data_IF_300136985696
#
_entry.id   IF_300136985696
#
_cell.length_a   1.000
_cell.length_b   1.000
_cell.length_c   1.000
_cell.angle_alpha   90.00
_cell.angle_beta   90.00
_cell.angle_gamma   90.00
#
_symmetry.space_group_name_H-M   'P 1'
#
loop_
_entity.id
_entity.type
_entity.pdbx_description
1 polymer ?
#
# COMPACT_ATOMS: atom_id res chain seq x y z
N UNK A 1 -23.95 9.19 15.72
CA UNK A 1 -22.16 9.19 15.72
C UNK A 1 -21.83 8.67 14.58
N UNK A 2 -20.85 9.52 13.99
CA UNK A 2 -19.57 8.75 13.50
C UNK A 2 -18.28 8.49 13.51
N UNK A 3 -17.79 7.61 13.72
CA UNK A 3 -15.70 7.63 13.97
C UNK A 3 -15.17 7.98 12.91
N UNK A 4 -14.32 8.96 13.03
CA UNK A 4 -13.77 9.98 12.22
C UNK A 4 -11.93 8.89 12.22
N UNK A 5 -11.73 8.97 11.43
CA UNK A 5 -10.11 8.97 11.27
C UNK A 5 -9.22 9.95 12.27
N UNK A 6 -7.91 10.10 11.87
CA UNK A 6 -7.15 11.14 12.44
C UNK A 6 -7.12 12.45 11.76
N UNK A 7 -7.66 12.59 10.15
CA UNK A 7 -7.95 13.44 9.34
C UNK A 7 -9.35 14.09 9.39
N UNK A 8 -9.93 13.53 10.43
CA UNK A 8 -11.60 14.14 10.19
C UNK A 8 -12.50 13.53 9.47
N UNK A 9 -11.67 12.56 8.81
CA UNK A 9 -12.36 11.76 7.52
C UNK A 9 -12.98 10.15 8.08
N UNK A 10 -14.35 10.01 7.45
CA UNK A 10 -14.64 8.54 7.80
C UNK A 10 -14.05 7.51 7.24
N UNK A 11 -13.49 6.13 8.73
CA UNK A 11 -12.67 5.66 7.96
C UNK A 11 -13.42 4.49 6.92
N UNK A 12 -12.76 4.70 6.17
CA UNK A 12 -13.53 3.54 5.17
C UNK A 12 -13.18 1.73 5.44
N UNK A 13 -14.26 1.06 4.71
CA UNK A 13 -14.37 0.12 5.39
C UNK A 13 -15.68 -0.77 4.69
N UNK A 14 -15.84 -1.67 4.10
CA UNK A 14 -17.51 -2.16 3.98
C UNK A 14 -17.94 -3.20 4.90
N UNK A 15 -17.02 -3.27 5.78
CA UNK A 15 -17.63 -4.38 6.75
C UNK A 15 -17.52 -3.64 8.34
N UNK A 16 -16.56 -2.66 8.80
CA UNK A 16 -16.33 -2.21 10.22
C UNK A 16 -17.37 -1.34 10.96
N UNK A 17 -18.30 -0.49 10.52
CA UNK A 17 -19.23 0.48 11.17
C UNK A 17 -20.19 0.90 10.78
N UNK A 18 -21.46 1.07 12.05
CA UNK A 18 -22.38 1.68 11.86
C UNK A 18 -22.14 3.06 11.73
N UNK A 19 -22.29 3.84 10.65
CA UNK A 19 -22.45 5.14 10.42
C UNK A 19 -24.06 5.34 10.59
N UNK A 20 -24.66 6.05 11.46
CA UNK A 20 -25.73 6.79 12.20
C UNK A 20 -25.87 8.43 11.75
N UNK A 21 -26.76 8.94 11.26
CA UNK A 21 -26.87 10.55 11.61
C UNK A 21 -27.65 10.36 12.74
N UNK A 22 -28.01 11.40 13.52
CA UNK A 22 -29.42 12.26 14.03
C UNK A 22 -29.36 13.75 13.92
N UNK A 23 -30.42 14.11 13.22
CA UNK A 23 -30.50 15.67 13.38
C UNK A 23 -31.73 15.76 14.37
N UNK A 24 -31.70 16.75 15.46
CA UNK A 24 -33.07 16.75 15.74
C UNK A 24 -32.96 18.09 16.58
N UNK A 25 -33.93 18.91 16.27
CA UNK A 25 -34.73 19.77 16.52
C UNK A 25 -35.78 20.30 17.14
N UNK A 26 -35.86 20.79 18.56
CA UNK A 26 -36.98 20.98 19.66
C UNK A 26 -37.10 22.26 20.05
N UNK A 27 -38.30 22.56 20.35
CA UNK A 27 -38.98 24.14 20.67
C UNK A 27 -40.12 23.63 20.78
N UNK A 28 -39.99 23.85 22.79
CA UNK A 28 -40.83 23.14 23.46
C UNK A 28 -41.89 23.77 24.25
N UNK A 29 -42.24 25.10 23.00
CA UNK A 29 -43.13 26.20 23.31
C UNK A 29 -43.06 27.63 22.93
N UNK A 30 -43.73 28.52 22.94
CA UNK A 30 -43.79 29.96 22.65
C UNK A 30 -43.83 30.42 21.44
N UNK A 31 -44.05 29.43 20.41
CA UNK A 31 -44.33 29.68 18.91
C UNK A 31 -45.71 30.29 18.32
N UNK A 32 -45.57 31.19 17.43
CA UNK A 32 -46.76 31.43 16.99
C UNK A 32 -47.84 30.48 16.32
N UNK A 33 -48.63 29.82 16.89
CA UNK A 33 -49.29 28.32 15.62
C UNK A 33 -49.26 28.44 14.55
N UNK A 34 -49.08 27.83 13.72
CA UNK A 34 -48.91 27.99 12.29
C UNK A 34 -48.25 28.39 11.73
N UNK A 35 -47.82 29.57 12.30
CA UNK A 35 -46.64 30.19 11.40
C UNK A 35 -44.93 29.21 10.74
N UNK A 36 -44.77 30.15 10.24
CA UNK A 36 -43.52 29.02 9.04
C UNK A 36 -42.14 29.43 10.07
N UNK A 37 -41.16 29.07 10.51
CA UNK A 37 -39.96 28.85 10.99
C UNK A 37 -38.86 28.44 10.54
N UNK A 38 -37.00 29.13 9.94
CA UNK A 38 -36.27 28.52 8.99
C UNK A 38 -34.81 28.32 10.38
N UNK A 39 -35.04 26.86 10.44
CA UNK A 39 -33.80 26.47 11.29
C UNK A 39 -32.54 26.82 9.98
N UNK A 40 -31.71 27.02 10.13
CA UNK A 40 -30.29 27.26 9.56
C UNK A 40 -29.15 26.54 10.79
N UNK A 41 -28.50 25.65 10.45
CA UNK A 41 -27.39 24.60 11.38
C UNK A 41 -26.25 24.29 10.02
N UNK A 42 -25.00 23.43 10.50
CA UNK A 42 -23.94 23.32 10.06
C UNK A 42 -24.10 22.54 8.92
N UNK A 43 -25.15 21.98 8.69
CA UNK A 43 -25.27 20.76 7.38
C UNK A 43 -26.70 21.49 6.42
N UNK A 44 -27.17 22.33 6.59
CA UNK A 44 -27.80 23.00 5.67
C UNK A 44 -29.08 23.88 6.44
N UNK A 45 -30.00 24.09 5.81
CA UNK A 45 -31.35 24.92 6.38
C UNK A 45 -32.63 24.01 6.05
N UNK A 46 -33.72 24.01 6.88
CA UNK A 46 -34.93 23.57 6.59
C UNK A 46 -36.03 24.47 7.59
N UNK A 47 -37.16 24.39 6.68
CA UNK A 47 -38.50 25.17 7.10
C UNK A 47 -39.45 24.19 8.13
N UNK A 48 -40.04 24.77 9.23
CA UNK A 48 -41.14 24.22 9.56
C UNK A 48 -42.23 24.85 10.07
N UNK A 49 -43.19 24.69 10.25
CA UNK A 49 -44.53 24.94 10.64
C UNK A 49 -44.98 24.97 12.32
N UNK A 50 -44.76 25.51 13.16
CA UNK A 50 -45.13 25.21 14.81
C UNK A 50 -46.77 24.75 14.90
N UNK A 51 -46.74 23.65 15.42
CA UNK A 51 -47.84 22.96 15.69
C UNK A 51 -49.06 24.33 16.39
N UNK A 52 -50.56 23.55 16.41
CA UNK A 52 -51.22 24.67 17.31
C UNK A 52 -50.10 24.82 18.96
N UNK A 53 -50.19 23.85 19.56
CA UNK A 53 -49.60 23.79 20.99
C UNK A 53 -48.33 24.97 20.84
N UNK A 54 -47.30 25.38 19.89
CA UNK A 54 -46.15 26.32 19.28
C UNK A 54 -44.95 25.75 19.74
N UNK A 55 -44.90 24.34 19.18
CA UNK A 55 -43.99 23.53 19.00
C UNK A 55 -43.57 23.70 18.14
N UNK A 56 -41.95 23.08 17.77
CA UNK A 56 -41.27 22.28 16.84
C UNK A 56 -40.70 20.99 17.38
N UNK A 57 -40.86 19.63 16.97
CA UNK A 57 -40.54 18.74 17.34
C UNK A 57 -40.47 17.71 15.67
N UNK A 58 -38.91 17.63 15.49
CA UNK A 58 -38.53 17.11 14.20
C UNK A 58 -37.43 16.17 14.84
N UNK A 59 -37.41 15.19 14.15
CA UNK A 59 -36.13 14.13 13.99
C UNK A 59 -35.84 13.68 12.61
N UNK A 60 -34.58 13.56 12.00
CA UNK A 60 -34.33 12.64 11.34
C UNK A 60 -33.47 12.10 11.13
N UNK A 61 -33.39 10.76 11.05
CA UNK A 61 -32.15 9.80 11.39
C UNK A 61 -32.35 9.10 9.68
N UNK A 62 -30.50 9.13 9.45
CA UNK A 62 -30.13 8.72 8.81
C UNK A 62 -28.96 7.81 8.93
N UNK A 63 -29.28 6.19 7.91
CA UNK A 63 -28.92 5.38 8.32
C UNK A 63 -29.82 4.17 8.82
N UNK A 64 -29.04 3.04 8.88
CA UNK A 64 -29.86 1.83 9.82
C UNK A 64 -30.09 2.24 10.84
N UNK A 65 -31.52 2.34 11.21
CA UNK A 65 -31.52 2.01 12.60
C UNK A 65 -32.23 0.78 13.70
N UNK A 66 -32.78 0.05 12.68
CA UNK A 66 -33.57 -1.15 13.53
C UNK A 66 -33.06 -2.50 11.53
N UNK A 67 -33.06 -3.55 12.25
CA UNK A 67 -33.40 -4.80 11.05
C UNK A 67 -34.41 -5.34 11.49
N UNK A 68 -35.61 -6.09 10.62
CA UNK A 68 -35.22 -6.43 8.86
C UNK A 68 -35.79 -5.35 8.34
N UNK A 69 -35.43 -4.83 6.92
CA UNK A 69 -34.23 -6.08 6.34
C UNK A 69 -32.67 -5.29 6.67
N UNK A 70 -31.70 -6.01 5.87
CA UNK A 70 -30.70 -6.15 6.37
C UNK A 70 -30.04 -4.62 6.28
N UNK A 71 -29.24 -4.02 6.40
CA UNK A 71 -28.41 -2.91 6.78
C UNK A 71 -27.93 -2.66 5.11
N UNK A 72 -28.34 -2.02 4.44
CA UNK A 72 -27.27 -0.82 3.17
C UNK A 72 -26.23 0.03 3.58
N UNK A 73 -25.02 -0.44 4.00
CA UNK A 73 -23.95 0.38 4.51
C UNK A 73 -23.53 1.60 3.67
N UNK A 74 -23.97 1.55 2.40
CA UNK A 74 -23.67 2.58 1.39
C UNK A 74 -24.49 3.38 1.28
N UNK A 75 -25.36 3.41 1.67
CA UNK A 75 -26.29 4.97 1.84
C UNK A 75 -25.76 5.99 2.96
N UNK A 76 -24.94 5.25 4.01
CA UNK A 76 -24.40 6.20 5.50
C UNK A 76 -23.43 7.39 4.78
N UNK A 77 -22.85 7.22 3.97
CA UNK A 77 -21.59 8.29 3.55
C UNK A 77 -21.82 9.53 2.78
N UNK A 78 -22.56 9.20 1.54
CA UNK A 78 -22.62 10.22 0.62
C UNK A 78 -23.04 11.48 0.85
N UNK A 79 -25.02 11.21 1.33
CA UNK A 79 -25.60 11.73 1.25
C UNK A 79 -26.18 12.42 2.98
N UNK A 80 -25.13 11.78 3.89
CA UNK A 80 -25.57 12.44 5.21
C UNK A 80 -25.63 13.81 6.11
N UNK A 81 -26.22 14.52 6.98
CA UNK A 81 -25.88 15.66 7.63
C UNK A 81 -24.79 14.94 9.08
N UNK A 82 -23.36 14.11 7.87
CA UNK A 82 -22.22 13.57 8.90
C UNK A 82 -20.96 14.26 7.98
N UNK A 83 -21.00 14.86 6.99
CA UNK A 83 -20.04 15.33 6.12
C UNK A 83 -20.12 17.01 6.43
N UNK A 84 -18.89 17.85 6.50
CA UNK A 84 -17.76 17.59 6.98
C UNK A 84 -17.98 17.46 8.75
N UNK A 85 -17.19 16.75 9.59
CA UNK A 85 -17.43 16.57 10.68
C UNK A 85 -17.29 18.11 11.47
N UNK A 86 -17.89 18.36 12.08
CA UNK A 86 -17.96 20.04 12.82
C UNK A 86 -16.77 19.84 14.13
N UNK A 87 -15.75 20.30 13.79
CA UNK A 87 -14.34 20.12 14.35
C UNK A 87 -14.78 21.20 15.57
N UNK A 88 -13.81 21.54 16.73
CA UNK A 88 -13.64 22.01 17.71
C UNK A 88 -12.69 22.68 16.82
N UNK A 89 -13.41 24.11 17.73
CA UNK A 89 -12.42 25.66 16.72
C UNK A 89 -10.50 25.23 17.69
N UNK A 90 -9.97 25.10 16.84
CA UNK A 90 -8.83 25.06 17.37
C UNK A 90 -8.22 26.30 17.96
N UNK A 91 -8.23 27.51 17.05
CA UNK A 91 -8.51 28.65 17.43
C UNK A 91 -8.48 29.52 18.99
N UNK A 92 -9.82 28.65 19.10
CA UNK A 92 -10.25 29.27 20.42
C UNK A 92 -9.38 28.43 21.72
N UNK A 93 -9.50 27.23 21.31
CA UNK A 93 -8.80 25.95 22.64
C UNK A 93 -8.88 25.06 21.96
N UNK A 94 -7.70 23.99 22.24
CA UNK A 94 -7.22 23.12 21.75
C UNK A 94 -8.15 21.84 22.41
N UNK A 95 -8.48 20.75 21.83
CA UNK A 95 -9.64 19.62 22.67
C UNK A 95 -8.21 18.92 23.23
N UNK A 96 -9.26 18.06 23.97
CA UNK A 96 -8.26 16.64 24.93
C UNK A 96 -7.27 16.13 23.44
N UNK A 97 -6.19 15.66 23.88
CA UNK A 97 -5.33 14.80 22.89
C UNK A 97 -6.35 13.77 22.43
N UNK A 98 -6.57 13.05 21.30
CA UNK A 98 -6.97 12.32 21.10
C UNK A 98 -9.11 12.42 20.80
N UNK A 99 -9.29 13.17 20.80
CA UNK A 99 -10.73 13.53 20.65
C UNK A 99 -10.94 14.93 20.06
N UNK A 100 -12.46 14.83 19.30
CA UNK A 100 -12.65 15.77 18.37
C UNK A 100 -13.33 17.30 19.03
N UNK A 101 -13.58 17.35 20.56
CA UNK A 101 -13.96 18.22 21.12
C UNK A 101 -14.34 17.56 22.84
N UNK A 102 -14.68 18.54 23.57
CA UNK A 102 -15.06 18.50 25.07
C UNK A 102 -16.38 18.46 25.24
N UNK A 103 -17.53 17.96 25.73
CA UNK A 103 -18.82 18.28 25.27
C UNK A 103 -18.95 19.04 27.03
N UNK A 104 -18.05 18.82 27.79
CA UNK A 104 -18.49 20.22 29.02
C UNK A 104 -18.17 21.58 28.73
N UNK A 105 -17.73 21.62 27.72
CA UNK A 105 -17.54 23.17 27.62
C UNK A 105 -17.90 23.43 26.08
N UNK A 106 -19.03 24.66 26.12
CA UNK A 106 -19.80 25.62 24.59
C UNK A 106 -18.55 25.67 24.21
N UNK A 107 -18.37 25.89 22.79
CA UNK A 107 -17.66 26.24 21.88
C UNK A 107 -17.75 26.40 20.63
N UNK A 108 -16.90 27.21 20.16
CA UNK A 108 -16.75 27.51 18.16
C UNK A 108 -16.44 26.21 17.47
N UNK A 109 -17.41 25.72 16.48
CA UNK A 109 -16.89 25.19 15.55
C UNK A 109 -16.31 25.24 14.69
N UNK A 110 -15.40 24.53 13.43
CA UNK A 110 -15.40 24.98 11.97
C UNK A 110 -15.75 23.58 11.45
N UNK A 111 -14.99 22.99 9.76
CA UNK A 111 -15.60 22.48 9.07
C UNK A 111 -17.07 22.20 8.29
N UNK A 112 -17.93 23.50 8.66
CA UNK A 112 -19.04 23.59 7.84
C UNK A 112 -18.79 25.07 7.29
N UNK A 113 -19.57 25.15 6.09
CA UNK A 113 -19.70 26.76 5.21
C UNK A 113 -20.77 27.28 5.95
N UNK A 114 -21.27 26.97 7.30
CA UNK A 114 -21.94 27.38 8.19
C UNK A 114 -21.91 27.07 9.71
N UNK A 115 -20.59 27.79 10.06
CA UNK A 115 -20.39 26.97 11.98
C UNK A 115 -21.62 27.79 13.19
N UNK A 116 -23.03 27.64 12.53
CA UNK A 116 -24.06 28.41 13.62
C UNK A 116 -25.48 27.87 13.56
N UNK A 117 -25.83 27.71 14.93
CA UNK A 117 -27.51 27.58 14.82
C UNK A 117 -27.93 28.76 14.95
N UNK A 118 -29.58 28.65 13.71
CA UNK A 118 -30.12 29.62 13.67
C UNK A 118 -31.36 29.77 13.59
N UNK A 119 -32.29 30.08 14.67
CA UNK A 119 -34.06 29.76 14.10
C UNK A 119 -34.24 31.15 13.90
N UNK A 120 -35.23 31.08 12.69
CA UNK A 120 -36.11 32.28 12.27
C UNK A 120 -37.09 32.57 12.05
N UNK A 121 -38.31 33.12 12.40
CA UNK A 121 -39.66 33.60 12.24
C UNK A 121 -40.31 34.31 13.50
N UNK A 122 -41.64 34.26 13.41
CA UNK A 122 -42.18 35.19 14.33
C UNK A 122 -42.01 34.98 15.68
N UNK A 123 -41.74 35.97 16.45
CA UNK A 123 -41.67 36.02 17.86
C UNK A 123 -40.70 34.49 18.63
N UNK A 124 -39.73 33.81 18.18
CA UNK A 124 -38.96 33.02 18.14
C UNK A 124 -37.95 32.58 19.33
N UNK A 125 -37.63 34.02 19.51
CA UNK A 125 -37.42 34.50 20.95
C UNK A 125 -37.96 35.51 21.92
N UNK A 126 -38.99 35.40 21.74
CA UNK A 126 -40.11 36.15 22.56
C UNK A 126 -41.00 37.75 21.31
N UNK A 127 -41.91 38.10 22.20
CA UNK A 127 -42.52 38.84 21.79
C UNK A 127 -41.18 40.05 20.71
N UNK A 128 -41.46 40.65 19.11
CA UNK A 128 -40.67 41.37 18.38
C UNK A 128 -39.19 40.56 18.13
N UNK A 129 -39.12 39.72 18.89
CA UNK A 129 -37.56 38.92 18.76
C UNK A 129 -37.88 37.61 17.80
N UNK A 130 -37.34 37.54 16.24
CA UNK A 130 -37.56 37.13 15.50
C UNK A 130 -36.49 36.24 15.28
N UNK A 131 -35.47 36.20 15.66
CA UNK A 131 -34.57 35.60 15.23
C UNK A 131 -33.52 35.11 16.62
N UNK A 132 -32.85 34.18 16.73
CA UNK A 132 -32.17 33.17 18.02
C UNK A 132 -31.22 32.84 17.32
N UNK A 133 -29.58 33.12 17.38
CA UNK A 133 -28.65 32.22 17.15
C UNK A 133 -27.71 31.90 18.15
N UNK A 134 -27.10 30.61 17.99
CA UNK A 134 -25.76 30.76 18.72
C UNK A 134 -24.58 29.79 18.09
N UNK A 135 -23.08 30.32 17.95
CA UNK A 135 -22.24 29.50 17.23
C UNK A 135 -21.79 28.79 18.33
N UNK A 136 -22.27 28.46 19.51
CA UNK A 136 -21.45 27.83 20.76
C UNK A 136 -22.08 25.80 20.31
N UNK A 137 -21.21 25.19 20.63
CA UNK A 137 -21.79 23.86 20.22
C UNK A 137 -21.05 22.70 21.65
N UNK A 138 -21.68 21.95 21.82
CA UNK A 138 -20.80 20.84 22.62
C UNK A 138 -20.62 19.83 21.51
N UNK A 139 -19.22 19.63 21.11
CA UNK A 139 -18.68 18.59 20.45
C UNK A 139 -18.53 17.32 21.31
N UNK A 140 -18.52 16.23 21.00
CA UNK A 140 -17.93 15.07 21.45
C UNK A 140 -17.52 13.81 20.48
N UNK A 141 -16.82 13.36 20.54
CA UNK A 141 -15.88 11.59 19.90
C UNK A 141 -14.75 11.77 19.85
N UNK A 142 -14.21 10.61 19.87
CA UNK A 142 -12.78 9.84 20.50
C UNK A 142 -12.05 9.88 19.24
N UNK A 143 -11.10 10.27 18.30
CA UNK A 143 -10.42 10.31 17.17
C UNK A 143 -9.96 9.00 17.14
N UNK A 144 -10.33 8.03 16.04
CA UNK A 144 -9.84 6.86 15.49
C UNK A 144 -8.14 6.62 15.06
N UNK A 145 -7.29 6.47 16.16
CA UNK A 145 -5.54 6.30 15.12
C UNK A 145 -5.40 5.38 15.54
N UNK A 146 -5.36 4.74 14.26
CA UNK A 146 -3.95 3.45 13.54
C UNK A 146 -3.56 2.94 14.38
N UNK A 147 -3.39 1.82 15.34
CA UNK A 147 -1.93 1.21 16.35
C UNK A 147 -0.36 1.41 15.12
N UNK A 148 0.44 1.88 15.42
CA UNK A 148 1.66 1.64 15.18
C UNK A 148 2.10 0.00 14.92
N UNK A 149 2.74 -0.57 14.13
CA UNK A 149 3.41 -2.00 14.20
C UNK A 149 5.11 -1.73 13.93
N UNK A 150 5.53 -2.84 14.31
CA UNK A 150 6.87 -3.77 14.10
C UNK A 150 6.52 -4.46 13.36
N UNK A 151 7.55 -4.88 12.16
CA UNK A 151 7.82 -5.85 11.55
C UNK A 151 9.16 -6.40 11.45
N UNK A 152 9.41 -7.97 11.58
CA UNK A 152 10.68 -8.15 11.82
C UNK A 152 10.50 -9.58 10.55
N UNK A 153 11.87 -10.13 10.14
CA UNK A 153 11.56 -10.87 9.15
C UNK A 153 12.73 -12.24 9.71
N UNK A 154 12.54 -13.24 9.49
CA UNK A 154 13.69 -14.40 9.32
C UNK A 154 13.74 -14.91 8.06
N UNK A 155 15.06 -15.38 8.09
CA UNK A 155 14.69 -16.67 6.67
C UNK A 155 15.48 -17.79 6.96
N UNK A 156 15.81 -18.85 6.60
CA UNK A 156 15.62 -20.17 6.75
C UNK A 156 15.43 -20.81 5.44
N UNK A 157 16.43 -21.92 5.70
CA UNK A 157 17.92 -21.93 5.79
C UNK A 157 19.00 -20.40 5.19
N UNK A 158 19.95 -19.93 6.05
CA UNK A 158 20.98 -18.78 5.70
C UNK A 158 22.48 -19.23 6.07
N UNK A 159 23.10 -19.36 5.44
CA UNK A 159 22.90 -19.48 3.88
C UNK A 159 22.01 -20.15 3.10
N UNK A 160 21.28 -20.28 2.39
CA UNK A 160 20.50 -21.90 1.23
C UNK A 160 21.60 -22.21 0.24
N UNK A 161 21.76 -23.17 -0.37
CA UNK A 161 22.24 -23.90 -1.41
C UNK A 161 21.19 -23.31 -2.45
N UNK A 162 21.82 -22.98 -3.68
CA UNK A 162 21.02 -22.72 -5.12
C UNK A 162 19.70 -23.47 -5.60
N UNK A 163 18.83 -23.57 -5.78
CA UNK A 163 17.46 -23.85 -5.82
C UNK A 163 17.32 -25.07 -4.60
N UNK A 164 17.61 -24.48 -3.31
CA UNK A 164 17.05 -25.33 -2.08
C UNK A 164 15.72 -24.62 -2.00
N UNK A 165 14.60 -24.91 -1.59
CA UNK A 165 13.75 -24.07 -0.66
C UNK A 165 13.89 -23.16 0.50
N UNK A 166 13.65 -21.88 0.91
CA UNK A 166 13.81 -21.71 1.31
C UNK A 166 12.85 -20.89 2.03
N UNK A 167 12.34 -20.74 3.60
CA UNK A 167 11.03 -19.94 3.91
C UNK A 167 11.56 -18.47 5.02
N UNK A 168 11.29 -17.87 4.69
CA UNK A 168 10.52 -16.27 4.80
C UNK A 168 9.92 -16.27 5.83
N UNK A 169 9.88 -15.77 6.83
CA UNK A 169 8.77 -15.76 7.72
C UNK A 169 9.08 -14.41 8.61
N UNK A 170 7.94 -13.82 8.29
CA UNK A 170 7.83 -12.34 8.50
C UNK A 170 6.67 -12.07 9.86
N UNK A 171 6.96 -11.23 11.30
CA UNK A 171 6.37 -11.32 12.47
C UNK A 171 6.01 -9.82 12.45
N UNK A 172 4.71 -9.39 12.39
CA UNK A 172 4.06 -8.45 12.96
C UNK A 172 3.44 -8.07 14.13
N UNK A 173 4.03 -7.11 15.32
CA UNK A 173 3.54 -6.81 16.41
C UNK A 173 3.01 -5.26 16.28
N UNK A 174 1.79 -5.18 17.05
CA UNK A 174 1.39 -4.03 17.84
C UNK A 174 2.35 -3.47 18.27
N UNK A 175 2.67 -1.64 18.38
CA UNK A 175 3.51 -1.12 19.60
C UNK A 175 2.53 -0.18 20.24
N UNK A 176 2.91 -0.63 21.23
CA UNK A 176 1.88 0.18 22.67
C UNK A 176 2.10 1.60 22.06
N UNK A 177 0.36 1.85 22.64
CA UNK A 177 -0.43 1.40 23.42
C UNK A 177 -1.44 0.84 22.36
N UNK A 178 -1.42 0.49 21.29
CA UNK A 178 -2.04 -0.62 19.96
C UNK A 178 -1.85 -1.90 20.87
N UNK A 179 -3.07 -2.36 20.84
CA UNK A 179 -3.62 -3.95 21.44
C UNK A 179 -4.39 -5.03 20.33
N UNK A 180 -4.02 -5.91 19.91
CA UNK A 180 -4.92 -7.25 19.09
C UNK A 180 -3.78 -7.91 18.54
N UNK A 181 -3.81 -8.54 17.23
CA UNK A 181 -3.07 -8.84 16.31
C UNK A 181 -3.35 -8.48 15.06
N UNK A 182 -2.50 -7.96 14.70
CA UNK A 182 -2.05 -7.41 12.99
C UNK A 182 -3.36 -8.25 12.01
N UNK A 183 -3.70 -8.30 11.21
CA UNK A 183 -4.26 -8.67 10.59
C UNK A 183 -3.76 -7.95 8.93
N UNK A 184 -4.26 -8.67 7.92
CA UNK A 184 -3.73 -7.93 6.52
C UNK A 184 -2.48 -9.08 5.52
N UNK A 185 -1.48 -8.23 4.85
CA UNK A 185 -0.68 -8.91 4.01
C UNK A 185 0.59 -8.32 3.90
N UNK A 186 1.72 -9.71 3.73
CA UNK A 186 3.24 -8.92 3.43
C UNK A 186 3.44 -8.93 2.47
N UNK A 187 4.09 -8.37 1.81
CA UNK A 187 4.70 -8.16 0.35
C UNK A 187 6.29 -8.50 0.75
N UNK A 188 7.09 -9.58 0.72
CA UNK A 188 8.38 -9.96 0.57
C UNK A 188 8.98 -9.63 -0.59
N UNK A 189 10.14 -8.65 -0.11
CA UNK A 189 11.03 -8.27 -1.19
C UNK A 189 12.42 -8.54 -1.32
N UNK A 190 13.32 -8.41 -2.32
CA UNK A 190 14.50 -8.26 -2.84
C UNK A 190 15.28 -7.29 -3.40
N UNK A 191 15.77 -6.24 -2.29
CA UNK A 191 15.76 -4.73 -2.77
C UNK A 191 14.74 -4.47 -3.09
N UNK A 192 14.45 -3.39 -4.49
CA UNK A 192 13.05 -3.36 -4.59
C UNK A 192 11.90 -4.17 -5.44
N UNK A 193 12.50 -5.28 -5.53
CA UNK A 193 11.57 -6.25 -6.38
C UNK A 193 10.22 -7.24 -5.54
N UNK A 194 9.49 -6.79 -5.63
CA UNK A 194 8.53 -8.30 -5.12
C UNK A 194 8.48 -9.46 -5.17
N UNK A 195 9.21 -10.54 -4.63
CA UNK A 195 9.49 -11.45 -4.95
C UNK A 195 8.01 -12.79 -4.56
N UNK A 196 7.33 -12.15 -3.47
CA UNK A 196 5.68 -12.76 -3.25
C UNK A 196 5.06 -12.28 -2.07
N UNK A 197 4.12 -12.95 -1.81
CA UNK A 197 3.02 -11.98 -0.62
C UNK A 197 2.80 -13.32 0.10
N UNK A 198 2.14 -13.06 1.46
CA UNK A 198 1.73 -13.79 2.24
C UNK A 198 0.57 -13.31 2.83
N UNK A 199 -0.44 -13.71 3.32
CA UNK A 199 -1.57 -13.14 4.51
C UNK A 199 -1.03 -13.34 5.57
N UNK A 200 -0.88 -12.57 6.64
CA UNK A 200 -0.77 -12.82 8.22
C UNK A 200 -2.49 -13.75 8.58
N UNK A 201 -1.62 -14.56 9.45
CA UNK A 201 -2.17 -15.91 9.98
C UNK A 201 -2.07 -15.64 12.01
N UNK A 202 -2.58 -15.04 12.45
CA UNK A 202 -1.94 -14.63 13.82
C UNK A 202 -0.65 -13.79 13.92
N UNK A 203 -0.74 -12.93 13.21
CA UNK A 203 0.57 -11.88 13.30
C UNK A 203 1.73 -12.69 12.78
N UNK A 204 1.53 -13.94 12.07
CA UNK A 204 2.76 -14.11 11.29
C UNK A 204 2.35 -15.20 9.81
N UNK A 205 3.00 -14.08 9.24
CA UNK A 205 3.24 -14.61 7.54
C UNK A 205 4.50 -15.14 6.67
N UNK A 206 4.20 -16.75 5.96
CA UNK A 206 5.13 -17.54 5.75
C UNK A 206 5.36 -17.28 4.08
N UNK A 207 6.33 -17.35 3.85
CA UNK A 207 6.77 -17.91 2.17
C UNK A 207 7.46 -18.37 2.02
N UNK A 208 7.66 -19.60 1.38
CA UNK A 208 8.41 -20.52 0.59
C UNK A 208 8.88 -20.10 -1.09
N UNK A 209 10.37 -20.11 -0.98
CA UNK A 209 10.82 -19.89 -2.51
C UNK A 209 11.95 -20.98 -2.75
N UNK A 210 12.10 -20.98 -3.95
CA UNK A 210 13.57 -21.65 -4.07
C UNK A 210 13.75 -21.06 -5.56
N UNK A 211 13.79 -19.80 -5.65
CA UNK A 211 14.27 -19.14 -7.12
C UNK A 211 15.19 -17.73 -7.12
N UNK A 212 15.44 -17.57 -5.85
CA UNK A 212 16.96 -16.62 -5.96
C UNK A 212 18.26 -17.66 -6.51
N UNK A 213 18.79 -16.47 -7.18
CA UNK A 213 20.07 -16.90 -7.63
C UNK A 213 20.96 -17.12 -7.19
N UNK A 214 22.32 -17.80 -7.19
CA UNK A 214 23.57 -17.48 -6.15
C UNK A 214 23.94 -15.91 -5.70
N UNK A 215 24.47 -15.63 -4.95
CA UNK A 215 24.82 -14.60 -4.58
C UNK A 215 24.11 -14.00 -3.35
N UNK A 216 24.09 -12.55 -2.51
CA UNK A 216 23.62 -12.13 -1.15
C UNK A 216 22.85 -11.06 -1.83
N UNK A 217 21.26 -11.74 -1.45
CA UNK A 217 20.55 -10.90 -1.08
C UNK A 217 19.71 -10.40 -0.10
N UNK A 218 18.97 -8.61 -0.13
CA UNK A 218 19.05 -7.86 0.71
C UNK A 218 16.98 -8.36 0.89
N UNK A 219 16.70 -9.13 1.96
CA UNK A 219 15.67 -9.19 1.35
C UNK A 219 14.77 -8.33 3.07
N UNK A 220 13.76 -8.06 3.00
CA UNK A 220 13.02 -7.22 3.32
C UNK A 220 11.20 -7.49 3.54
N UNK A 221 10.65 -7.34 4.92
CA UNK A 221 9.13 -7.68 4.54
C UNK A 221 8.29 -6.67 5.05
N UNK A 222 7.47 -6.15 4.42
CA UNK A 222 6.72 -4.88 4.19
C UNK A 222 5.14 -5.25 4.39
N UNK A 223 4.32 -5.22 5.76
CA UNK A 223 3.36 -4.90 6.19
C UNK A 223 2.77 -4.00 5.34
N UNK A 224 1.46 -4.21 4.63
CA UNK A 224 0.31 -3.04 4.25
C UNK A 224 -0.45 -2.44 4.86
N UNK A 225 -0.42 -2.19 6.21
CA UNK A 225 -1.30 -1.95 7.47
C UNK A 225 -2.50 -2.62 7.15
N UNK A 226 -3.63 -2.50 7.94
CA UNK A 226 -4.94 -2.62 7.79
C UNK A 226 -6.08 -1.71 8.44
N UNK A 227 -7.43 -1.95 8.55
CA UNK A 227 -8.15 -1.02 9.66
C UNK A 227 -7.64 -0.34 10.62
N UNK A 228 -7.04 -1.20 11.32
CA UNK A 228 -6.84 -1.03 13.23
C UNK A 228 -5.22 -1.00 13.15
N UNK A 229 -4.31 -0.99 11.85
CA UNK A 229 -2.52 -1.02 11.76
C UNK A 229 -1.95 -0.15 10.96
N UNK A 230 -1.38 0.32 11.54
CA UNK A 230 -0.33 1.37 10.46
C UNK A 230 0.45 0.35 9.68
N UNK A 231 1.03 0.73 8.29
CA UNK A 231 1.97 0.08 8.17
C UNK A 231 3.48 0.17 9.12
N UNK A 232 4.16 -1.25 8.30
CA UNK A 232 5.76 -1.63 8.53
C UNK A 232 6.85 -2.27 7.62
N UNK A 233 7.41 -2.06 7.93
CA UNK A 233 9.06 -2.51 6.91
C UNK A 233 9.66 -2.90 8.19
N UNK A 234 9.97 -4.50 7.90
CA UNK A 234 11.12 -4.86 8.69
C UNK A 234 12.97 -4.39 8.38
N UNK A 235 13.73 -4.30 9.48
CA UNK A 235 15.13 -3.94 8.74
C UNK A 235 15.37 -5.03 7.56
N UNK A 236 16.26 -4.89 7.08
CA UNK A 236 17.25 -5.64 5.96
C UNK A 236 17.71 -6.93 6.11
N UNK A 237 17.58 -8.53 5.73
CA UNK A 237 18.13 -9.34 6.26
C UNK A 237 19.10 -9.60 5.11
N UNK A 238 20.10 -9.95 5.15
CA UNK A 238 20.67 -11.00 3.79
C UNK A 238 20.79 -12.36 4.08
N UNK A 239 20.19 -12.64 2.88
CA UNK A 239 20.59 -14.39 2.51
C UNK A 239 21.32 -14.18 1.36
N UNK A 240 22.15 -15.53 2.16
CA UNK A 240 23.13 -15.63 1.10
C UNK A 240 22.90 -17.14 0.20
N UNK A 241 22.53 -16.79 -1.01
CA UNK A 241 22.41 -18.34 -1.51
C UNK A 241 23.95 -18.65 -2.38
N UNK A 242 24.32 -20.62 -1.88
CA UNK A 242 25.44 -20.56 -2.13
C UNK A 242 25.19 -20.93 -3.63
N UNK A 243 26.21 -21.23 -5.04
CA UNK A 243 25.83 -21.80 -6.13
C UNK A 243 27.37 -21.88 -6.21
N UNK A 244 27.41 -23.44 -7.11
CA UNK A 244 28.58 -24.19 -8.23
C UNK A 244 29.05 -23.00 -8.70
N UNK A 245 30.17 -22.74 -8.76
CA UNK A 245 31.07 -22.04 -9.55
C UNK A 245 30.63 -22.54 -11.38
N UNK A 246 31.05 -21.71 -12.40
CA UNK A 246 31.17 -22.05 -13.52
C UNK A 246 32.40 -21.46 -14.15
N UNK A 247 32.83 -21.82 -15.65
CA UNK A 247 33.89 -21.59 -16.11
C UNK A 247 33.26 -21.25 -17.40
N UNK A 248 33.41 -20.10 -18.83
CA UNK A 248 32.64 -20.30 -19.81
C UNK A 248 34.13 -20.13 -20.53
N UNK A 249 34.11 -20.64 -21.61
CA UNK A 249 34.93 -20.53 -22.50
C UNK A 249 34.63 -19.90 -24.13
N UNK A 250 35.05 -19.32 -25.05
CA UNK A 250 34.71 -18.78 -26.27
C UNK A 250 35.41 -19.61 -27.58
N UNK A 251 34.73 -19.70 -28.57
CA UNK A 251 35.82 -20.22 -29.73
C UNK A 251 34.96 -19.95 -30.96
N UNK A 252 35.55 -19.53 -32.19
CA UNK A 252 35.15 -18.93 -33.56
C UNK A 252 35.61 -20.42 -34.50
N UNK A 253 34.55 -20.29 -35.46
CA UNK A 253 34.56 -21.14 -36.57
C UNK A 253 35.64 -20.88 -37.18
N UNK A 254 36.05 -19.86 -37.60
CA UNK A 254 37.64 -19.09 -38.21
C UNK A 254 37.45 -17.95 -37.87
N UNK A 255 39.19 -17.79 -37.84
CA UNK A 255 39.86 -17.09 -37.29
C UNK A 255 41.16 -16.48 -37.90
N UNK A 256 41.51 -15.83 -39.14
CA UNK A 256 40.87 -14.71 -39.50
C UNK A 256 39.65 -15.12 -40.68
N UNK A 257 38.63 -14.36 -40.74
CA UNK A 257 37.88 -14.52 -41.86
C UNK A 257 37.71 -13.40 -42.53
N UNK A 258 36.95 -13.76 -43.83
CA UNK A 258 36.96 -12.67 -44.78
C UNK A 258 35.39 -11.83 -44.66
N UNK A 259 35.44 -10.63 -45.12
CA UNK A 259 34.07 -9.73 -44.57
C UNK A 259 32.96 -10.56 -45.23
N UNK A 260 31.36 -10.58 -45.04
CA UNK A 260 30.19 -10.97 -45.69
C UNK A 260 30.11 -12.51 -44.72
N UNK A 261 31.20 -12.67 -44.61
CA UNK A 261 31.31 -14.89 -44.91
C UNK A 261 30.60 -15.23 -43.43
N UNK A 262 29.55 -16.16 -43.22
CA UNK A 262 29.06 -16.50 -42.16
C UNK A 262 30.38 -17.29 -40.89
N UNK A 263 30.68 -16.29 -39.72
CA UNK A 263 31.48 -16.56 -38.54
C UNK A 263 30.20 -17.12 -37.47
N UNK A 264 30.61 -18.50 -36.78
CA UNK A 264 29.97 -19.01 -35.34
C UNK A 264 30.85 -18.71 -34.44
N UNK A 265 30.13 -17.75 -33.35
CA UNK A 265 31.00 -17.75 -32.03
C UNK A 265 30.13 -19.22 -31.08
N UNK A 266 31.22 -20.09 -30.56
CA UNK A 266 30.54 -20.76 -29.85
C UNK A 266 30.96 -20.84 -28.36
N UNK A 267 29.94 -20.70 -27.14
CA UNK A 267 29.75 -20.39 -26.00
C UNK A 267 29.89 -21.86 -25.69
N UNK A 268 31.10 -22.46 -24.72
CA UNK A 268 30.98 -23.43 -24.07
C UNK A 268 31.02 -23.07 -22.54
N UNK A 269 30.51 -23.21 -21.26
CA UNK A 269 29.96 -23.41 -19.94
C UNK A 269 29.75 -25.14 -19.11
N UNK A 270 30.71 -24.97 -18.38
CA UNK A 270 31.35 -25.93 -17.77
C UNK A 270 31.20 -25.86 -16.10
N UNK A 271 30.72 -27.11 -15.78
CA UNK A 271 30.42 -26.61 -13.77
C UNK A 271 32.15 -26.93 -13.03
N UNK A 272 32.44 -25.99 -12.44
CA UNK A 272 33.62 -26.18 -12.19
C UNK A 272 33.76 -26.87 -10.78
N UNK A 273 34.54 -28.51 -10.62
CA UNK A 273 34.88 -29.17 -9.28
C UNK A 273 34.50 -28.62 -8.09
N UNK A 274 33.59 -29.49 -7.26
CA UNK A 274 33.05 -30.50 -7.13
C UNK A 274 31.35 -30.78 -8.01
N UNK A 275 31.43 -29.62 -8.35
CA UNK A 275 30.10 -29.76 -9.36
C UNK A 275 30.06 -30.65 -10.76
N UNK A 276 29.12 -31.42 -10.72
CA UNK A 276 28.60 -32.38 -12.17
C UNK A 276 27.62 -31.80 -12.88
N UNK A 277 26.59 -31.07 -12.26
CA UNK A 277 25.69 -30.39 -13.11
C UNK A 277 25.88 -29.46 -14.44
N UNK A 278 25.05 -30.15 -15.21
CA UNK A 278 25.44 -29.40 -16.79
C UNK A 278 24.71 -27.78 -16.42
N UNK A 279 25.15 -26.18 -16.44
CA UNK A 279 24.74 -25.53 -16.34
C UNK A 279 23.45 -25.16 -17.62
N UNK A 280 22.30 -24.64 -16.84
CA UNK A 280 21.63 -23.92 -17.60
C UNK A 280 21.42 -22.21 -17.78
N UNK A 281 20.63 -21.96 -18.58
CA UNK A 281 20.87 -20.49 -18.11
C UNK A 281 20.90 -19.80 -19.77
N UNK A 282 21.42 -18.32 -19.64
CA UNK A 282 21.31 -17.84 -21.34
C UNK A 282 23.39 -17.27 -21.30
N UNK A 283 23.75 -16.70 -22.18
CA UNK A 283 25.50 -16.31 -22.82
C UNK A 283 24.48 -15.55 -23.59
N UNK A 284 25.41 -14.02 -23.25
CA UNK A 284 25.47 -12.94 -24.18
C UNK A 284 27.02 -12.71 -24.48
N UNK A 285 26.30 -12.93 -25.90
CA UNK A 285 27.70 -12.38 -26.66
C UNK A 285 27.86 -10.96 -27.07
N UNK A 286 29.21 -9.96 -27.05
CA UNK A 286 29.13 -8.98 -26.83
C UNK A 286 30.75 -8.67 -27.84
N UNK A 287 30.99 -7.49 -28.86
CA UNK A 287 31.78 -7.13 -29.14
C UNK A 287 32.23 -5.91 -28.62
N UNK A 288 32.88 -5.80 -27.89
CA UNK A 288 33.50 -4.81 -26.88
C UNK A 288 32.09 -4.39 -25.72
N UNK A 289 31.64 -3.18 -26.18
CA UNK A 289 30.44 -2.87 -25.01
C UNK A 289 28.64 -3.10 -26.02
N UNK A 290 29.08 -3.82 -27.05
CA UNK A 290 27.66 -3.82 -27.96
C UNK A 290 27.10 -4.86 -27.89
N UNK A 291 26.30 -5.85 -27.60
CA UNK A 291 25.64 -6.61 -27.65
C UNK A 291 25.49 -7.42 -28.80
N UNK A 292 25.72 -8.47 -29.04
CA UNK A 292 25.32 -9.16 -30.77
C UNK A 292 23.98 -10.21 -30.43
N UNK A 293 24.01 -10.83 -29.42
CA UNK A 293 22.88 -11.52 -29.22
C UNK A 293 22.76 -12.32 -27.92
N UNK A 294 21.95 -12.66 -27.58
CA UNK A 294 21.78 -14.08 -25.91
C UNK A 294 21.14 -14.62 -26.33
N UNK A 295 21.95 -15.88 -25.79
CA UNK A 295 21.53 -17.22 -26.20
C UNK A 295 21.46 -18.37 -25.35
N UNK A 296 20.14 -19.12 -25.11
CA UNK A 296 19.97 -19.96 -24.22
C UNK A 296 21.06 -21.18 -24.58
N UNK A 297 21.40 -21.54 -23.34
CA UNK A 297 22.17 -22.75 -23.28
C UNK A 297 21.69 -23.97 -23.44
N UNK A 298 22.11 -24.83 -24.49
CA UNK A 298 21.86 -26.54 -24.55
C UNK A 298 22.96 -27.13 -24.43
N UNK A 299 22.94 -28.21 -23.72
CA UNK A 299 23.62 -29.34 -23.58
C UNK A 299 25.18 -28.23 -22.86
N UNK A 300 24.73 -27.07 -22.19
CA UNK A 300 26.26 -26.36 -21.74
C UNK A 300 26.83 -25.61 -23.13
N UNK A 301 26.07 -25.33 -24.13
CA UNK A 301 26.76 -24.69 -24.63
C UNK A 301 25.59 -23.62 -25.82
N UNK A 302 26.30 -22.85 -25.69
CA UNK A 302 25.56 -21.70 -26.77
C UNK A 302 26.15 -21.64 -27.95
N UNK A 303 25.45 -21.14 -29.47
CA UNK A 303 26.40 -20.68 -30.48
C UNK A 303 25.03 -19.84 -31.23
N UNK A 304 26.31 -18.70 -31.38
CA UNK A 304 25.66 -17.74 -32.55
C UNK A 304 26.31 -17.30 -33.70
N UNK A 305 25.67 -17.32 -35.02
CA UNK A 305 26.38 -17.48 -36.27
C UNK A 305 25.74 -15.71 -36.97
N UNK A 306 26.41 -15.06 -36.97
CA UNK A 306 26.31 -13.76 -37.58
C UNK A 306 27.21 -13.66 -39.05
N UNK A 307 26.83 -12.95 -39.99
CA UNK A 307 28.16 -12.16 -41.28
C UNK A 307 27.77 -10.64 -41.60
N UNK A 308 27.99 -9.99 -40.45
CA UNK A 308 27.21 -8.79 -40.44
C UNK A 308 28.65 -7.97 -39.64
N UNK A 309 29.97 -8.60 -39.47
CA UNK A 309 31.04 -7.92 -38.73
C UNK A 309 31.85 -7.68 -39.72
N UNK A 310 31.78 -6.15 -39.78
CA UNK A 310 32.99 -5.59 -40.44
C UNK A 310 34.42 -5.54 -41.00
N UNK A 311 35.06 -5.14 -41.64
CA UNK A 311 36.57 -5.02 -42.05
C UNK A 311 37.18 -4.85 -40.52
N UNK A 312 38.13 -5.13 -39.84
CA UNK A 312 38.88 -4.64 -38.79
C UNK A 312 39.18 -6.06 -37.29
N UNK A 313 39.36 -5.65 -36.51
CA UNK A 313 39.54 -6.46 -34.77
C UNK A 313 38.60 -6.42 -34.13
N UNK A 314 37.70 -7.01 -33.89
CA UNK A 314 36.44 -6.76 -33.07
C UNK A 314 36.83 -7.78 -32.02
N UNK A 315 36.61 -7.03 -30.01
CA UNK A 315 36.99 -7.97 -29.28
C UNK A 315 35.38 -8.53 -28.75
N UNK A 316 35.58 -10.30 -28.82
CA UNK A 316 34.53 -10.69 -28.76
C UNK A 316 34.24 -11.34 -27.50
N UNK A 317 33.46 -11.28 -26.45
CA UNK A 317 33.51 -11.60 -24.98
C UNK A 317 31.99 -12.34 -25.03
N UNK A 318 31.88 -13.61 -24.75
CA UNK A 318 31.01 -14.43 -23.99
C UNK A 318 30.27 -14.35 -21.78
N UNK A 319 29.40 -13.98 -22.12
CA UNK A 319 29.11 -13.83 -20.51
C UNK A 319 28.17 -14.52 -20.11
N UNK A 320 27.94 -15.98 -19.43
CA UNK A 320 27.34 -16.02 -18.86
C UNK A 320 26.40 -15.56 -17.50
N UNK A 321 24.91 -15.63 -17.50
CA UNK A 321 24.11 -15.49 -16.85
C UNK A 321 24.04 -15.78 -15.24
N UNK A 322 24.76 -16.69 -15.36
CA UNK A 322 24.30 -17.50 -14.03
C UNK A 322 22.85 -18.02 -14.66
N UNK A 323 22.88 -19.46 -13.60
CA UNK A 323 21.12 -20.00 -13.03
C UNK A 323 21.26 -20.38 -11.23
N UNK A 324 20.01 -20.67 -11.40
CA UNK A 324 19.30 -20.69 -9.84
C UNK A 324 20.07 -21.70 -9.17
N UNK A 325 21.50 -22.50 -9.95
CA UNK A 325 22.13 -23.68 -9.22
C UNK A 325 23.43 -23.17 -9.34
N UNK A 326 23.85 -22.40 -10.32
CA UNK A 326 25.21 -21.78 -10.91
C UNK A 326 25.50 -20.23 -10.68
N UNK A 327 26.68 -19.41 -10.08
CA UNK A 327 27.14 -18.30 -10.61
C UNK A 327 27.18 -18.32 -11.87
N UNK A 328 27.14 -16.41 -12.31
CA UNK A 328 27.44 -16.08 -13.75
C UNK A 328 29.40 -16.23 -14.10
N UNK A 329 29.60 -16.37 -15.17
CA UNK A 329 31.05 -16.33 -15.52
C UNK A 329 31.40 -15.85 -16.81
N UNK A 330 32.03 -15.39 -17.30
CA UNK A 330 32.66 -14.57 -18.54
C UNK A 330 34.32 -15.59 -19.03
N UNK A 331 33.67 -15.30 -20.50
CA UNK A 331 35.04 -16.10 -21.62
C UNK A 331 36.40 -14.90 -21.49
N UNK A 332 37.45 -15.30 -21.73
CA UNK A 332 38.55 -14.06 -22.17
C UNK A 332 38.13 -13.70 -23.21
N UNK A 333 38.57 -12.27 -23.66
CA UNK A 333 38.80 -11.51 -24.95
C UNK A 333 38.78 -12.36 -25.93
N UNK A 334 38.05 -12.45 -26.96
CA UNK A 334 38.62 -13.30 -28.17
C UNK A 334 38.81 -11.94 -29.45
N UNK A 335 39.53 -11.92 -30.13
CA UNK A 335 39.81 -11.08 -30.98
C UNK A 335 40.12 -11.47 -32.05
N UNK A 336 38.33 -11.38 -32.78
CA UNK A 336 38.07 -12.00 -33.97
C UNK A 336 38.88 -10.47 -35.37
N UNK A 337 39.75 -11.42 -35.93
CA UNK A 337 39.93 -10.19 -37.18
C UNK A 337 38.96 -10.54 -38.57
N UNK A 338 38.24 -9.78 -38.61
CA UNK A 338 38.22 -9.67 -39.93
C UNK A 338 38.53 -9.10 -41.37
N UNK A 339 39.15 -9.87 -42.37
CA UNK A 339 39.36 -9.27 -43.41
C UNK A 339 38.61 -8.40 -44.97
N UNK A 340 39.42 -7.87 -45.39
CA UNK A 340 38.39 -7.23 -46.66
C UNK A 340 37.46 -8.04 -47.70
#
# INVERSE_FOLDING_TARGET
GAFGGATGTVADGAAAEVVFARLRIRVNGGLVPGASYTATYPFGSQTFVATAAGTINFTNNQGCLAAPPACDFTLALPNTNVGPFLQWDPAASVPPAGYIGQPAIPHAIVGSATNVFRLSGPNVGGPGVNVVSTNLFNVTGKIFVRGSTTTSLTTAPNPSAGGQPLTLTATVSPVAPATGVPTGTIAFKDGAVTIGTAPLVNGVATLTISTLFPGAHSLTAVYSGSLDFLTSTSAAVIQNVAGNASTTTLTSSANPIKRRQAVTFTATVSPVAPATATPTGTVTFRDGTTVLATVTLVGGRASFTTTRLEAGTHPITATYSGSITFGGSASAVLNQVITP
#
